data_IF_120848655917
#
_entry.id   IF_120848655917
#
_cell.length_a   1.000
_cell.length_b   1.000
_cell.length_c   1.000
_cell.angle_alpha   90.00
_cell.angle_beta   90.00
_cell.angle_gamma   90.00
#
_symmetry.space_group_name_H-M   'P 1'
#
loop_
_entity.id
_entity.type
_entity.pdbx_description
1 polymer ?
#
# COMPACT_ATOMS: atom_id res chain seq x y z
N UNK A 1 -8.97 6.95 14.28
CA UNK A 1 -9.04 5.64 13.61
C UNK A 1 -9.98 5.26 14.51
N UNK A 2 -10.76 5.65 15.82
CA UNK A 2 -11.64 5.19 16.42
C UNK A 2 -13.12 5.15 15.41
N UNK A 3 -13.03 5.55 14.26
CA UNK A 3 -14.48 5.41 13.14
C UNK A 3 -14.34 4.28 13.09
N UNK A 4 -12.95 3.34 12.25
CA UNK A 4 -12.92 2.02 12.12
C UNK A 4 -13.02 1.11 12.90
N UNK A 5 -12.55 1.74 14.26
CA UNK A 5 -12.58 0.69 15.89
C UNK A 5 -13.75 0.48 16.31
N UNK A 6 -14.75 1.42 16.01
CA UNK A 6 -15.88 1.60 16.28
C UNK A 6 -17.37 0.71 15.56
N UNK A 7 -16.36 0.49 14.06
CA UNK A 7 -17.17 -0.20 13.42
C UNK A 7 -17.36 -1.80 13.04
N UNK A 8 -18.01 -2.71 12.83
CA UNK A 8 -17.43 -3.61 12.68
C UNK A 8 -16.89 -4.36 11.23
N UNK A 9 -15.98 -5.32 10.92
CA UNK A 9 -15.41 -5.55 10.02
C UNK A 9 -16.79 -5.98 8.54
N UNK A 10 -18.06 -6.35 8.79
CA UNK A 10 -18.77 -6.76 8.06
C UNK A 10 -19.48 -5.25 7.25
N UNK A 11 -19.47 -4.26 7.97
CA UNK A 11 -19.24 -2.85 7.49
C UNK A 11 -18.66 -2.42 7.15
N UNK A 12 -17.25 -2.35 7.58
CA UNK A 12 -16.49 -1.15 7.18
C UNK A 12 -14.73 -1.98 7.69
N UNK A 13 -14.41 -2.58 6.64
CA UNK A 13 -13.34 -3.96 5.93
C UNK A 13 -12.02 -3.10 6.45
N UNK A 14 -11.98 -1.85 5.80
CA UNK A 14 -10.77 -1.45 5.50
C UNK A 14 -10.76 0.38 5.34
N UNK A 15 -9.62 0.76 5.74
CA UNK A 15 -9.90 2.44 5.14
C UNK A 15 -8.26 3.30 4.33
N UNK A 16 -8.91 3.93 3.56
CA UNK A 16 -7.77 4.44 2.60
C UNK A 16 -7.76 5.80 3.33
N UNK A 17 -6.18 6.17 3.43
CA UNK A 17 -6.05 7.85 3.51
C UNK A 17 -5.15 8.37 2.44
N UNK A 18 -5.56 9.44 1.41
CA UNK A 18 -4.82 10.27 0.54
C UNK A 18 -4.84 11.55 0.85
N UNK A 19 -3.54 11.57 0.61
CA UNK A 19 -3.25 13.27 0.87
C UNK A 19 -2.18 13.67 -0.41
N UNK A 20 -3.16 14.37 -1.02
CA UNK A 20 -2.91 14.86 -2.10
C UNK A 20 -2.12 16.06 -2.45
N UNK A 21 -1.88 17.18 -1.41
CA UNK A 21 -1.70 18.13 -1.22
C UNK A 21 -0.29 18.20 -0.17
N UNK A 22 0.15 17.43 0.82
CA UNK A 22 1.35 16.90 1.21
C UNK A 22 2.07 16.13 0.74
N UNK A 23 3.27 15.92 1.97
CA UNK A 23 3.89 14.60 1.79
C UNK A 23 4.45 14.02 0.41
N UNK A 24 4.66 14.46 -0.69
CA UNK A 24 4.88 14.33 -2.41
C UNK A 24 6.90 14.02 -1.75
N UNK A 25 7.29 14.65 -0.98
CA UNK A 25 8.61 13.82 -0.75
C UNK A 25 8.13 13.05 -0.06
N UNK A 26 8.92 11.63 -0.48
CA UNK A 26 9.19 10.69 -0.45
C UNK A 26 9.51 10.15 1.13
N UNK A 27 10.91 10.61 1.57
CA UNK A 27 11.44 10.60 3.05
C UNK A 27 10.97 11.08 3.80
N UNK A 28 9.86 11.96 3.53
CA UNK A 28 9.16 12.46 4.62
C UNK A 28 7.67 12.11 4.92
N UNK A 29 7.17 11.13 3.81
CA UNK A 29 6.44 10.07 3.78
C UNK A 29 6.98 8.91 4.71
N UNK A 30 7.81 8.62 4.05
CA UNK A 30 8.63 7.72 5.21
C UNK A 30 8.31 7.68 6.93
N UNK A 31 8.86 8.52 7.07
CA UNK A 31 9.25 9.33 8.35
C UNK A 31 7.68 9.32 9.43
N UNK A 32 6.78 10.01 8.22
CA UNK A 32 5.06 9.71 8.51
C UNK A 32 4.57 8.09 8.79
N UNK A 33 4.88 7.22 8.09
CA UNK A 33 4.86 5.61 8.25
C UNK A 33 5.38 5.37 9.54
N UNK A 34 6.64 5.36 9.79
CA UNK A 34 7.44 5.46 11.25
C UNK A 34 6.28 5.83 11.99
N UNK A 35 6.00 6.61 12.36
CA UNK A 35 5.20 7.96 13.14
C UNK A 35 4.03 6.97 13.35
N UNK A 36 3.44 6.62 12.21
CA UNK A 36 2.10 5.96 12.49
C UNK A 36 2.26 4.42 12.94
N UNK A 37 3.10 3.97 12.72
CA UNK A 37 3.74 2.35 13.08
C UNK A 37 3.45 2.82 14.34
N UNK A 38 4.37 3.65 14.81
CA UNK A 38 4.74 3.42 16.19
C UNK A 38 3.42 4.03 17.13
N UNK A 39 2.78 4.93 17.10
CA UNK A 39 1.57 5.07 17.14
C UNK A 39 0.40 4.04 17.18
N UNK A 40 -0.14 2.58 16.49
CA UNK A 40 -0.36 1.85 16.13
C UNK A 40 0.21 1.14 17.60
N UNK A 41 1.26 0.77 17.77
CA UNK A 41 1.95 0.01 19.01
C UNK A 41 1.02 0.98 20.22
N UNK A 42 1.88 2.27 20.58
CA UNK A 42 1.39 3.18 21.43
C UNK A 42 0.00 2.86 21.96
N UNK A 43 -0.95 2.54 20.96
CA UNK A 43 -2.41 2.48 21.90
C UNK A 43 -3.29 1.33 21.23
N UNK A 44 -1.72 0.25 21.40
CA UNK A 44 -2.19 -1.32 21.43
C UNK A 44 -2.96 -1.97 20.81
N UNK A 45 -2.78 -1.17 18.86
CA UNK A 45 -3.51 -1.60 18.13
C UNK A 45 -2.47 -2.34 16.76
N UNK A 46 -1.23 -2.61 17.04
CA UNK A 46 -0.18 -3.18 16.59
C UNK A 46 -0.96 -5.10 16.97
N UNK A 47 -0.94 -5.70 15.72
CA UNK A 47 -1.41 -7.19 15.74
C UNK A 47 -3.13 -7.05 15.47
N UNK A 48 -3.26 -5.83 15.49
CA UNK A 48 -4.91 -5.55 14.87
C UNK A 48 -5.01 -4.73 13.51
N UNK A 49 -4.35 -3.84 13.38
CA UNK A 49 -4.18 -3.35 12.31
C UNK A 49 -3.21 -3.26 11.65
N UNK A 50 -2.94 -3.31 10.22
CA UNK A 50 -1.43 -3.40 9.39
C UNK A 50 -2.07 -2.05 8.42
N UNK A 51 -0.28 -1.54 8.51
CA UNK A 51 -0.22 -0.10 7.58
C UNK A 51 0.32 -0.51 5.78
N UNK A 52 -0.53 -0.65 5.19
CA UNK A 52 0.19 -0.97 3.61
C UNK A 52 0.17 0.67 3.40
N UNK A 53 1.48 0.49 2.70
CA UNK A 53 1.94 2.40 2.32
C UNK A 53 2.12 2.02 0.85
N UNK A 54 1.84 3.50 0.00
CA UNK A 54 1.61 3.45 -1.39
C UNK A 54 2.30 5.02 -1.43
N UNK A 55 2.79 5.63 -2.87
CA UNK A 55 3.79 6.89 -2.78
C UNK A 55 3.77 7.05 -4.42
N UNK A 56 3.53 8.14 -4.83
CA UNK A 56 4.11 8.52 -6.33
C UNK A 56 5.64 8.12 -6.48
N UNK A 57 6.15 8.03 -5.57
CA UNK A 57 7.71 7.78 -5.98
C UNK A 57 8.04 6.49 -5.06
N UNK A 58 6.81 5.56 -4.69
CA UNK A 58 7.43 4.43 -4.19
C UNK A 58 8.59 3.64 -4.83
N UNK A 59 9.84 3.54 -4.15
CA UNK A 59 11.00 2.89 -3.95
C UNK A 59 10.84 1.76 -2.79
N UNK A 60 11.44 0.42 -3.33
CA UNK A 60 11.78 -0.75 -2.34
C UNK A 60 13.28 -0.47 -2.34
N UNK A 61 13.50 -0.73 -1.09
CA UNK A 61 15.44 -0.44 -0.93
C UNK A 61 16.48 -1.20 -1.26
N UNK A 62 15.98 -2.39 -1.85
CA UNK A 62 17.43 -3.07 -2.73
C UNK A 62 17.13 -2.97 -4.22
N UNK A 63 16.12 -1.78 -4.61
CA UNK A 63 15.79 -1.53 -6.03
C UNK A 63 15.98 -0.52 -6.44
N UNK A 64 16.60 -0.52 -7.78
CA UNK A 64 16.58 0.88 -8.52
C UNK A 64 16.01 1.48 -8.44
N UNK A 65 15.97 3.23 -8.66
CA UNK A 65 14.90 3.97 -8.49
C UNK A 65 13.84 3.78 -9.94
N UNK A 66 14.35 3.60 -10.68
CA UNK A 66 13.63 3.36 -12.25
C UNK A 66 13.38 1.88 -12.45
N UNK A 67 13.54 0.74 -11.48
CA UNK A 67 12.69 -0.23 -11.97
C UNK A 67 11.48 -0.10 -11.65
N UNK A 68 10.78 -0.89 -12.90
CA UNK A 68 9.46 -1.20 -13.36
C UNK A 68 9.05 -1.88 -11.88
N UNK A 69 9.08 -2.21 -10.87
CA UNK A 69 8.52 -3.27 -9.91
C UNK A 69 8.15 -2.72 -9.03
N UNK A 70 8.66 -1.34 -8.73
CA UNK A 70 8.47 -0.41 -7.70
C UNK A 70 6.82 0.20 -8.20
N UNK A 71 6.50 0.18 -9.48
CA UNK A 71 5.00 0.59 -9.83
C UNK A 71 4.18 -0.60 -8.93
N UNK A 72 4.43 -1.56 -8.17
CA UNK A 72 3.63 -2.18 -7.76
C UNK A 72 2.87 -2.00 -6.05
N UNK A 73 3.64 -0.41 -5.96
CA UNK A 73 3.15 0.41 -4.61
C UNK A 73 3.33 1.54 -4.76
N UNK A 74 3.32 1.81 -6.51
CA UNK A 74 2.93 3.27 -6.99
C UNK A 74 1.71 3.47 -6.98
N UNK A 75 1.48 5.07 -6.75
CA UNK A 75 0.02 5.45 -6.35
C UNK A 75 -0.11 6.90 -6.87
N UNK A 76 -0.98 7.63 -7.31
CA UNK A 76 -1.55 9.17 -7.77
C UNK A 76 -1.01 9.95 -6.60
N UNK A 77 -1.45 9.81 -5.56
CA UNK A 77 -0.56 9.72 -4.61
C UNK A 77 -0.29 9.33 -2.83
N UNK A 78 0.40 10.08 -2.15
CA UNK A 78 1.01 9.25 -0.92
C UNK A 78 -0.49 8.90 -0.35
N UNK A 79 -0.78 7.41 -0.22
CA UNK A 79 -1.73 6.94 0.61
C UNK A 79 -0.92 5.78 1.62
N UNK A 80 -2.02 5.99 2.60
CA UNK A 80 -2.26 4.85 3.77
C UNK A 80 -3.30 3.86 3.74
N UNK A 81 -3.13 2.71 3.48
CA UNK A 81 -4.54 1.78 3.64
C UNK A 81 -3.88 1.18 4.95
N UNK A 82 -5.17 1.27 5.84
CA UNK A 82 -5.08 0.75 7.08
C UNK A 82 -6.00 -0.48 6.69
N UNK A 83 -5.90 -1.96 7.46
CA UNK A 83 -6.17 -3.22 7.11
C UNK A 83 -6.41 -3.74 8.42
N UNK A 84 -7.55 -4.72 8.33
CA UNK A 84 -7.33 -5.56 10.08
C UNK A 84 -6.81 -6.73 9.50
N UNK A 85 -5.93 -6.82 10.69
CA UNK A 85 -4.85 -8.30 10.57
C UNK A 85 -5.58 -9.59 10.64
N UNK A 86 -6.68 -9.81 11.27
CA UNK A 86 -7.50 -10.71 11.28
C UNK A 86 -8.21 -10.93 10.00
N UNK A 87 -8.42 -10.33 9.07
CA UNK A 87 -9.31 -10.07 7.95
C UNK A 87 -7.94 -10.60 7.06
N UNK A 88 -6.85 -10.16 6.71
CA UNK A 88 -5.74 -10.60 6.29
C UNK A 88 -5.72 -11.99 6.21
N UNK A 89 -5.53 -12.43 7.12
CA UNK A 89 -5.11 -13.87 8.09
C UNK A 89 -6.23 -14.93 7.39
N UNK A 90 -7.35 -14.55 7.64
CA UNK A 90 -8.70 -15.30 6.92
C UNK A 90 -8.30 -14.92 5.63
N UNK A 91 -8.41 -14.18 4.61
CA UNK A 91 -8.20 -14.26 3.32
C UNK A 91 -6.93 -14.98 3.08
N UNK A 92 -5.78 -15.21 3.58
CA UNK A 92 -5.07 -16.01 3.42
C UNK A 92 -5.30 -17.38 3.41
N UNK A 93 -5.84 -17.87 4.45
CA UNK A 93 -6.18 -19.20 4.86
C UNK A 93 -7.22 -19.15 3.78
N UNK A 94 -8.15 -18.64 3.59
CA UNK A 94 -8.67 -19.22 2.10
C UNK A 94 -8.26 -19.33 0.74
N UNK A 95 -7.46 -18.64 0.34
CA UNK A 95 -6.61 -18.20 -0.79
C UNK A 95 -5.30 -18.58 -1.09
N UNK A 96 -5.00 -19.79 -0.33
CA UNK A 96 -3.74 -20.52 0.07
C UNK A 96 -2.10 -19.34 0.16
N UNK A 97 -1.14 -20.00 -1.24
CA UNK A 97 -0.15 -19.23 -0.43
C UNK A 97 0.26 -17.94 -1.48
N UNK A 98 -0.34 -17.42 -0.37
CA UNK A 98 -0.42 -15.80 -0.48
C UNK A 98 0.99 -15.22 -0.61
N UNK A 99 1.88 -15.62 -0.54
CA UNK A 99 3.56 -15.08 -1.00
C UNK A 99 4.24 -15.23 -1.92
N UNK A 100 3.12 -15.68 -3.12
CA UNK A 100 4.03 -16.13 -4.70
C UNK A 100 2.95 -14.38 -5.08
N UNK A 101 1.84 -13.55 -4.49
CA UNK A 101 1.76 -12.58 -4.96
C UNK A 101 2.71 -11.51 -5.57
N UNK A 102 3.65 -11.00 -4.39
CA UNK A 102 4.64 -10.11 -4.82
C UNK A 102 5.19 -10.64 -5.83
N UNK A 103 5.97 -11.88 -5.68
CA UNK A 103 6.68 -12.45 -7.11
C UNK A 103 5.91 -12.78 -8.00
N UNK A 104 4.49 -12.72 -8.57
CA UNK A 104 4.30 -12.78 -9.33
C UNK A 104 3.90 -11.07 -10.07
N UNK A 105 2.95 -10.25 -9.21
CA UNK A 105 3.12 -9.23 -9.56
C UNK A 105 4.45 -8.06 -9.93
N UNK A 106 5.65 -9.08 -9.18
CA UNK A 106 7.23 -8.00 -10.28
C UNK A 106 7.61 -8.95 -11.43
N UNK A 107 6.78 -9.82 -11.43
CA UNK A 107 7.36 -10.71 -13.00
C UNK A 107 6.48 -9.98 -13.82
N UNK A 108 5.24 -9.85 -13.80
CA UNK A 108 4.23 -9.31 -14.21
C UNK A 108 4.57 -8.20 -14.91
N UNK A 109 4.91 -7.14 -14.44
CA UNK A 109 5.14 -5.70 -14.64
C UNK A 109 6.47 -5.84 -15.33
N UNK A 110 7.36 -6.62 -15.43
CA UNK A 110 8.63 -7.10 -15.52
C UNK A 110 8.81 -7.44 -16.91
N UNK A 111 7.79 -8.07 -17.52
CA UNK A 111 7.18 -9.06 -19.03
C UNK A 111 6.04 -7.31 -19.38
N UNK A 112 5.92 -6.60 -18.85
CA UNK A 112 5.28 -5.64 -19.57
C UNK A 112 5.97 -4.61 -20.49
N UNK A 113 5.19 -3.73 -21.47
CA UNK A 113 6.18 -3.06 -22.11
C UNK A 113 6.06 -1.59 -20.74
N UNK A 114 7.28 -1.08 -20.55
CA UNK A 114 7.01 0.52 -19.46
C UNK A 114 6.13 1.48 -20.47
N UNK A 115 6.15 1.70 -21.80
CA UNK A 115 5.10 2.66 -21.89
C UNK A 115 3.56 2.13 -21.58
N UNK A 116 3.19 1.16 -21.51
CA UNK A 116 1.91 0.44 -21.29
C UNK A 116 1.70 1.15 -19.50
N UNK A 117 2.70 0.63 -18.60
CA UNK A 117 2.77 0.77 -17.37
C UNK A 117 2.85 2.14 -16.94
N UNK A 118 3.64 3.09 -18.08
CA UNK A 118 3.43 4.34 -17.52
C UNK A 118 2.37 5.24 -17.98
N UNK A 119 1.52 4.47 -18.99
CA UNK A 119 -0.20 5.30 -19.55
C UNK A 119 -0.70 5.04 -18.23
N UNK A 120 -0.46 3.98 -17.59
CA UNK A 120 -1.56 3.45 -16.83
C UNK A 120 -1.57 4.38 -15.54
N UNK A 121 -0.32 4.16 -15.00
CA UNK A 121 0.24 4.77 -13.85
C UNK A 121 -0.31 6.51 -13.85
N UNK A 122 -0.42 6.83 -15.26
CA UNK A 122 -0.80 8.57 -15.14
C UNK A 122 -1.94 9.30 -15.01
N UNK A 123 -2.59 8.57 -14.51
CA UNK A 123 -4.20 8.48 -14.15
C UNK A 123 -5.02 9.23 -15.34
N UNK A 124 -4.23 9.26 -16.63
CA UNK A 124 -4.73 9.54 -17.47
C UNK A 124 -5.78 8.48 -18.08
N UNK A 125 -6.91 8.54 -18.79
CA UNK A 125 -7.73 7.30 -19.67
C UNK A 125 -6.61 6.93 -20.83
N UNK A 126 -7.25 5.78 -20.55
CA UNK A 126 -6.48 5.06 -21.77
C UNK A 126 -8.12 5.14 -22.75
N UNK A 127 -7.78 6.09 -23.34
CA UNK A 127 -8.60 6.10 -24.65
C UNK A 127 -7.52 5.82 -25.53
#
# INVERSE_FOLDING_TARGET
LEFLKNTEASEIETTLIMIPNMLQDFQKYLHLIDLAEMLLKEQQLEGVYQIASFHPKYQFADVNPQDITNYTNRTPYPTIHLLREKSIETAIRSYGDTHTIPIRNKKLLKSMDESVVKKLSSGKSID
#
